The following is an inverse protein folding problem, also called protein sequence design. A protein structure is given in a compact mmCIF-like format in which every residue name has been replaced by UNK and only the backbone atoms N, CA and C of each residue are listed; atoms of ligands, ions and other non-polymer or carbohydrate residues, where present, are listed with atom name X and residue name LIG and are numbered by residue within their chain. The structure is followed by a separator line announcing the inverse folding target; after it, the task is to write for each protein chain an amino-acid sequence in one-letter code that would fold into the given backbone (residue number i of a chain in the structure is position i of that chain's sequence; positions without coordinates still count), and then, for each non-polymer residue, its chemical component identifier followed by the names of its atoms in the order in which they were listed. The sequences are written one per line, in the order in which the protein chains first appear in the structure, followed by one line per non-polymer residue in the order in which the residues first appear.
data_IF_049088476926
#
_entry.id   IF_049088476926
#
_cell.length_a   1.000
_cell.length_b   1.000
_cell.length_c   1.000
_cell.angle_alpha   90.00
_cell.angle_beta   90.00
_cell.angle_gamma   90.00
#
_symmetry.space_group_name_H-M   'P 1'
#
loop_
_entity.id
_entity.type
_entity.pdbx_description
1 polymer ?
#
# COMPACT_ATOMS: atom_id res chain seq x y z
N UNK A 1 -4.67 -22.31 -21.52
CA UNK A 1 -3.15 -21.87 -20.56
C UNK A 1 -3.43 -20.66 -19.62
N UNK A 2 -4.10 -19.61 -20.13
CA UNK A 2 -4.22 -18.41 -19.65
C UNK A 2 -5.20 -18.04 -18.18
N UNK A 3 -5.99 -19.16 -18.27
CA UNK A 3 -6.95 -18.84 -16.74
C UNK A 3 -6.05 -18.87 -15.37
N UNK A 4 -5.06 -19.80 -15.38
CA UNK A 4 -4.11 -20.70 -14.03
C UNK A 4 -3.45 -18.79 -14.24
N UNK A 5 -3.05 -18.94 -14.50
CA UNK A 5 -1.82 -17.55 -15.00
C UNK A 5 -2.72 -15.71 -13.93
N UNK A 6 -3.61 -15.85 -14.98
CA UNK A 6 -4.71 -14.22 -14.35
C UNK A 6 -5.33 -14.77 -12.82
N UNK A 7 -5.47 -15.93 -12.52
CA UNK A 7 -6.06 -16.93 -11.31
C UNK A 7 -4.57 -16.49 -10.40
N UNK A 8 -3.61 -16.19 -10.41
CA UNK A 8 -2.88 -16.22 -9.50
C UNK A 8 -1.90 -14.62 -9.40
N UNK A 9 -1.70 -14.24 -10.45
CA UNK A 9 -1.74 -12.94 -10.23
C UNK A 9 -2.97 -12.14 -9.43
N UNK A 10 -3.58 -12.26 -9.89
CA UNK A 10 -5.19 -11.68 -8.73
C UNK A 10 -4.86 -12.31 -7.14
N UNK A 11 -4.33 -13.68 -6.75
CA UNK A 11 -4.31 -14.62 -5.57
C UNK A 11 -3.73 -13.20 -5.13
N UNK A 12 -2.24 -13.26 -5.22
CA UNK A 12 -1.08 -12.28 -4.90
C UNK A 12 -1.85 -11.19 -4.56
N UNK A 13 -2.25 -10.10 -5.82
CA UNK A 13 -2.91 -8.84 -4.85
C UNK A 13 -3.45 -8.66 -4.04
N UNK A 14 -4.25 -9.89 -3.81
CA UNK A 14 -5.62 -10.26 -2.72
C UNK A 14 -4.43 -10.17 -1.59
N UNK A 15 -3.45 -11.03 -1.46
CA UNK A 15 -2.91 -11.17 -0.05
C UNK A 15 -2.75 -9.81 0.17
N UNK A 16 -1.63 -9.15 -0.91
CA UNK A 16 -1.30 -7.60 -0.44
C UNK A 16 -2.52 -6.81 0.45
N UNK A 17 -3.44 -6.64 -0.45
CA UNK A 17 -4.63 -5.88 0.23
C UNK A 17 -5.16 -6.26 1.15
N UNK A 18 -5.28 -7.46 1.78
CA UNK A 18 -6.32 -8.20 2.40
C UNK A 18 -4.66 -8.07 3.94
N UNK A 19 -3.70 -8.20 4.03
CA UNK A 19 -2.54 -8.15 4.72
C UNK A 19 -2.73 -6.54 5.32
N UNK A 20 -2.45 -6.02 4.71
CA UNK A 20 -2.59 -4.51 5.09
C UNK A 20 -3.68 -4.15 5.30
N UNK A 21 -4.96 -4.46 5.26
CA UNK A 21 -6.23 -3.83 5.73
C UNK A 21 -6.10 -4.47 7.28
N UNK A 22 -6.16 -5.94 7.27
CA UNK A 22 -5.97 -6.26 8.66
C UNK A 22 -5.01 -5.78 9.78
N UNK A 23 -3.68 -5.32 9.15
CA UNK A 23 -2.41 -4.42 10.45
C UNK A 23 -3.14 -3.37 10.05
N UNK A 24 -3.58 -2.76 9.06
CA UNK A 24 -4.20 -0.86 9.41
C UNK A 24 -5.26 -1.00 10.29
N UNK A 25 -6.02 -1.84 10.18
CA UNK A 25 -7.54 -1.75 10.97
C UNK A 25 -6.89 -1.54 11.99
N UNK A 26 -6.04 -3.02 12.62
CA UNK A 26 -5.46 -3.39 13.94
C UNK A 26 -4.79 -2.05 14.64
N UNK A 27 -4.21 -2.16 13.93
CA UNK A 27 -3.09 -0.48 14.24
C UNK A 27 -3.82 1.02 14.62
N UNK A 28 -4.93 0.99 13.78
CA UNK A 28 -6.14 1.70 13.82
C UNK A 28 -6.50 2.10 15.01
N UNK A 29 -7.23 0.62 15.51
CA UNK A 29 -8.13 0.37 16.31
C UNK A 29 -7.57 0.84 17.61
N UNK A 30 -6.06 0.03 17.91
CA UNK A 30 -5.21 0.33 18.54
C UNK A 30 -4.78 1.66 18.76
N UNK A 31 -4.84 2.64 18.02
CA UNK A 31 -4.31 4.03 18.01
C UNK A 31 -5.44 4.79 18.24
N UNK A 32 -6.60 4.76 18.49
CA UNK A 32 -8.14 4.88 19.19
C UNK A 32 -8.41 4.89 20.71
N UNK A 33 -7.70 3.26 20.90
CA UNK A 33 -8.28 2.91 22.59
C UNK A 33 -7.43 3.32 23.43
N UNK A 34 -6.15 3.47 23.14
CA UNK A 34 -4.72 3.19 23.81
C UNK A 34 -3.94 4.57 23.45
N UNK A 35 -3.49 5.74 24.46
CA UNK A 35 -4.03 6.11 25.31
C UNK A 35 -4.91 7.16 24.79
N UNK A 36 -6.70 7.39 25.28
CA UNK A 36 -7.56 8.52 24.66
C UNK A 36 -7.43 9.78 25.22
N UNK A 37 -6.30 10.29 23.91
CA UNK A 37 -5.54 11.22 23.21
C UNK A 37 -6.17 12.38 22.02
N UNK A 38 -6.06 13.40 22.27
CA UNK A 38 -7.02 14.57 21.43
C UNK A 38 -6.59 14.30 20.20
N UNK A 39 -5.06 13.53 19.87
CA UNK A 39 -4.74 13.46 18.88
C UNK A 39 -4.91 12.38 18.03
N UNK A 40 -6.42 11.57 17.92
CA UNK A 40 -6.75 10.24 17.32
C UNK A 40 -6.52 10.14 16.01
N UNK A 41 -7.25 11.48 15.20
CA UNK A 41 -6.20 11.46 13.42
C UNK A 41 -4.92 11.67 13.19
N UNK A 42 -4.46 12.51 14.14
CA UNK A 42 -2.79 12.37 13.73
C UNK A 42 -2.72 11.07 13.70
N UNK A 43 -2.85 10.53 14.67
CA UNK A 43 -2.43 8.76 14.73
C UNK A 43 -2.25 7.94 14.00
N UNK A 44 -4.00 8.03 13.32
CA UNK A 44 -4.17 7.15 12.27
C UNK A 44 -3.39 7.71 11.01
N UNK A 45 -3.56 8.95 10.34
CA UNK A 45 -2.81 9.36 9.97
C UNK A 45 -1.17 8.95 9.60
N UNK A 46 -0.10 8.85 11.05
CA UNK A 46 0.73 8.56 10.75
C UNK A 46 1.09 6.93 10.66
N UNK A 47 0.02 6.69 11.05
CA UNK A 47 0.39 4.38 10.47
C UNK A 47 -0.32 4.79 9.65
N UNK A 48 -1.29 5.27 8.76
CA UNK A 48 -1.29 5.44 7.34
C UNK A 48 -0.11 5.56 6.77
N UNK A 49 0.66 6.80 6.98
CA UNK A 49 1.85 6.96 6.40
C UNK A 49 2.80 5.76 6.23
N UNK A 50 2.68 5.76 7.47
CA UNK A 50 4.30 4.64 7.88
C UNK A 50 4.04 3.37 7.24
N UNK A 51 3.09 2.85 7.59
CA UNK A 51 2.80 1.29 6.40
C UNK A 51 2.67 1.50 5.24
N UNK A 52 2.15 2.52 4.13
CA UNK A 52 2.52 3.11 2.80
C UNK A 52 3.71 3.16 2.48
N UNK A 53 4.39 3.58 3.04
CA UNK A 53 6.10 3.78 3.35
C UNK A 53 6.68 2.16 3.38
N UNK A 54 6.10 2.09 4.31
CA UNK A 54 7.01 0.43 4.68
C UNK A 54 6.75 -0.28 3.57
N UNK A 55 5.33 -0.64 3.37
CA UNK A 55 4.50 -1.20 1.96
C UNK A 55 5.43 -1.47 0.41
N UNK A 56 5.73 0.27 0.17
CA UNK A 56 6.55 0.72 -1.04
C UNK A 56 8.08 0.21 -0.84
N UNK A 57 8.60 0.13 0.42
CA UNK A 57 9.92 -0.27 0.47
C UNK A 57 10.45 -1.17 0.41
N UNK A 58 9.13 -2.32 1.02
CA UNK A 58 9.38 -3.66 0.64
C UNK A 58 9.15 -4.15 -0.72
N UNK A 59 8.61 -3.27 -1.65
CA UNK A 59 8.91 -3.72 -3.25
C UNK A 59 9.84 -3.49 -4.27
N UNK A 60 10.31 -2.30 -3.41
CA UNK A 60 11.85 -2.02 -3.88
C UNK A 60 13.09 -2.83 -3.26
N UNK A 61 12.88 -3.45 -1.85
CA UNK A 61 13.60 -4.52 -1.59
C UNK A 61 13.52 -5.75 -2.26
N UNK A 62 12.54 -6.23 -3.05
CA UNK A 62 12.15 -7.21 -3.95
C UNK A 62 12.82 -7.26 -5.24
N UNK A 63 13.09 -5.88 -5.58
CA UNK A 63 14.10 -5.56 -6.75
C UNK A 63 15.64 -6.43 -6.26
N UNK A 64 16.32 -6.60 -5.26
CA UNK A 64 17.46 -7.37 -5.02
C UNK A 64 17.20 -8.62 -4.84
N UNK A 65 16.04 -8.98 -4.55
CA UNK A 65 15.76 -10.82 -4.27
C UNK A 65 15.65 -11.14 -5.34
N UNK A 66 16.31 -11.90 -6.06
CA UNK A 66 16.42 -12.87 -7.61
C UNK A 66 15.37 -14.12 -7.44
N UNK A 67 14.09 -14.06 -6.52
CA UNK A 67 13.20 -15.38 -7.07
C UNK A 67 11.57 -14.28 -6.48
N UNK A 68 11.72 -12.75 -6.79
CA UNK A 68 10.58 -12.08 -6.94
C UNK A 68 10.64 -11.04 -7.40
N UNK A 69 9.50 -10.48 -8.26
CA UNK A 69 9.55 -9.42 -9.13
C UNK A 69 8.98 -8.34 -8.18
N UNK A 70 9.43 -7.07 -8.66
CA UNK A 70 8.77 -6.09 -8.21
C UNK A 70 7.98 -5.22 -8.51
N UNK A 71 6.94 -4.75 -8.41
CA UNK A 71 5.69 -5.27 -9.11
C UNK A 71 4.98 -3.35 -8.82
N UNK A 72 4.53 -2.73 -9.10
CA UNK A 72 3.73 -1.34 -8.64
C UNK A 72 2.63 -1.59 -8.36
N UNK A 73 1.76 -2.61 -8.89
CA UNK A 73 0.43 -2.82 -8.50
C UNK A 73 0.10 -3.77 -7.31
N UNK A 74 1.21 -4.32 -6.58
CA UNK A 74 1.54 -4.81 -5.14
C UNK A 74 1.63 -3.62 -4.48
N UNK A 75 2.37 -2.52 -4.69
CA UNK A 75 2.60 -1.09 -3.53
C UNK A 75 1.30 -0.59 -4.02
N UNK A 76 0.49 -0.52 -5.16
CA UNK A 76 -1.03 -0.24 -5.25
C UNK A 76 -1.88 -0.83 -4.14
N UNK A 77 -2.05 -2.00 -4.49
CA UNK A 77 -2.97 -3.30 -3.12
C UNK A 77 -2.59 -2.70 -2.03
N UNK A 78 -1.45 -2.90 -1.48
CA UNK A 78 -0.92 -2.21 0.10
C UNK A 78 -1.55 -1.03 0.10
N UNK A 79 -1.58 -0.46 -0.63
CA UNK A 79 -2.34 1.15 -0.41
C UNK A 79 -3.58 1.34 -0.04
N UNK A 80 -4.13 1.05 -1.12
CA UNK A 80 -5.32 0.33 -1.04
C UNK A 80 -6.01 -0.33 0.34
N UNK A 81 -5.71 -1.58 0.65
CA UNK A 81 -5.61 -1.87 1.81
C UNK A 81 -5.60 -1.17 2.88
N UNK A 82 -4.36 -0.61 2.84
CA UNK A 82 -3.86 0.07 4.21
C UNK A 82 -5.33 1.17 4.23
N UNK A 83 -5.84 1.73 3.38
CA UNK A 83 -6.94 2.77 3.23
C UNK A 83 -8.16 2.31 3.59
N UNK A 84 -8.67 0.75 3.20
CA UNK A 84 -9.57 0.20 3.68
C UNK A 84 -9.61 -0.10 5.14
N UNK A 85 -8.26 -0.71 5.40
CA UNK A 85 -8.71 -1.29 7.00
C UNK A 85 -8.90 0.45 7.81
N UNK A 86 -8.23 1.42 7.45
CA UNK A 86 -8.03 2.73 8.02
C UNK A 86 -9.46 3.44 8.25
N UNK A 87 -10.49 3.19 7.37
CA UNK A 87 -11.79 3.69 7.01
C UNK A 87 -12.73 3.38 8.73
N UNK A 88 -12.80 2.65 9.17
CA UNK A 88 -13.30 1.69 10.32
C UNK A 88 -13.02 2.80 11.31
N UNK A 89 -11.68 2.13 11.94
CA UNK A 89 -11.46 3.36 12.86
C UNK A 89 -11.21 4.77 12.65
N UNK A 90 -11.02 5.74 11.32
CA UNK A 90 -11.83 6.97 11.14
C UNK A 90 -12.93 7.04 11.76
N UNK A 91 -13.95 6.29 10.95
CA UNK A 91 -15.63 6.27 11.32
C UNK A 91 -15.51 6.44 12.67
N UNK A 92 -15.26 5.93 13.55
CA UNK A 92 -15.23 5.47 15.32
C UNK A 92 -14.67 7.14 15.07
N UNK A 93 -13.17 7.39 15.22
CA UNK A 93 -13.12 8.64 15.36
C UNK A 93 -14.18 10.03 15.65
N UNK A 94 -14.20 10.57 13.86
CA UNK A 94 -15.21 10.99 13.93
C UNK A 94 -16.73 10.82 14.70
N UNK A 95 -17.49 10.00 14.83
CA UNK A 95 -18.63 9.98 15.54
C UNK A 95 -18.06 10.10 17.42
N UNK A 96 -17.00 9.12 18.11
CA UNK A 96 -16.59 10.27 19.13
C UNK A 96 -16.57 11.60 19.33
N UNK A 97 -15.77 12.49 18.36
CA UNK A 97 -15.82 13.63 18.30
C UNK A 97 -16.88 14.34 18.01
N UNK A 98 -17.69 14.00 17.37
CA UNK A 98 -19.13 14.63 17.22
C UNK A 98 -20.02 14.54 18.00
N UNK A 99 -19.95 13.59 19.27
CA UNK A 99 -20.61 13.31 20.36
C UNK A 99 -20.01 13.97 21.81
N UNK A 100 -18.60 14.40 21.47
CA UNK A 100 -17.60 14.90 22.68
C UNK A 100 -18.42 16.47 22.61
N UNK A 101 -18.93 16.99 23.42
CA UNK A 101 -19.29 18.78 23.63
C UNK A 101 -18.43 19.41 23.94
N UNK A 102 -17.01 18.83 24.40
CA UNK A 102 -16.07 19.80 25.18
C UNK A 102 -14.52 19.55 24.68
N UNK A 103 -14.18 20.93 24.47
CA UNK A 103 -12.80 21.39 23.64
C UNK A 103 -12.84 21.42 22.20
N UNK A 104 -13.21 22.16 21.71
CA UNK A 104 -13.31 22.85 20.62
C UNK A 104 -11.90 23.02 19.92
N UNK A 105 -11.01 24.17 20.82
CA UNK A 105 -9.84 24.82 20.37
C UNK A 105 -8.82 24.12 20.09
N UNK A 106 -8.06 22.84 20.94
CA UNK A 106 -7.38 22.47 20.83
C UNK A 106 -7.23 21.22 19.78
N UNK A 107 -8.42 20.13 19.23
CA UNK A 107 -8.48 19.67 18.52
C UNK A 107 -8.42 19.99 17.04
N UNK A 108 -8.61 21.61 17.04
CA UNK A 108 -8.92 21.76 15.36
C UNK A 108 -7.12 22.77 15.26
N UNK A 109 -6.02 22.49 16.03
CA UNK A 109 -4.77 22.57 15.40
C UNK A 109 -4.51 21.58 15.17
N UNK A 110 -4.62 20.24 16.10
CA UNK A 110 -4.39 18.71 15.33
C UNK A 110 -5.08 18.53 14.21
N UNK A 111 -6.07 19.26 14.09
CA UNK A 111 -6.89 18.08 12.96
C UNK A 111 -6.14 18.81 11.71
N UNK A 112 -5.48 20.30 11.73
CA UNK A 112 -4.98 20.73 10.98
C UNK A 112 -3.33 20.27 10.28
N UNK A 113 -2.68 19.76 11.31
CA UNK A 113 -1.61 19.10 11.41
C UNK A 113 -1.63 17.76 10.81
N UNK A 114 -2.79 16.86 11.10
CA UNK A 114 -3.11 15.63 10.15
C UNK A 114 -3.63 15.78 9.10
N UNK A 115 -4.39 16.87 8.43
CA UNK A 115 -4.73 17.22 7.18
C UNK A 115 -3.28 17.68 6.41
N UNK A 116 -2.14 18.45 6.92
CA UNK A 116 -1.21 18.80 6.40
C UNK A 116 -0.09 17.65 6.31
N UNK A 117 0.02 16.97 7.22
CA UNK A 117 0.51 15.39 7.20
C UNK A 117 0.13 14.53 5.99
N UNK A 118 -1.30 14.49 5.95
CA UNK A 118 -1.52 13.33 4.84
C UNK A 118 -1.35 14.74 3.42
N UNK A 119 -1.58 15.40 2.99
CA UNK A 119 -1.16 15.75 1.86
C UNK A 119 0.11 16.16 1.84
N UNK A 120 1.09 16.39 2.99
CA UNK A 120 2.56 15.86 2.77
C UNK A 120 3.10 13.91 2.05
N UNK A 121 2.04 13.45 3.13
CA UNK A 121 2.15 11.96 2.52
C UNK A 121 1.87 11.67 1.07
N UNK A 122 0.86 12.08 0.66
CA UNK A 122 0.50 12.35 -0.54
C UNK A 122 1.95 13.02 -1.80
N UNK A 123 2.26 13.80 -1.25
CA UNK A 123 3.19 14.59 -2.46
C UNK A 123 4.59 14.06 -1.91
N UNK A 124 5.09 12.82 -0.73
CA UNK A 124 5.90 12.14 -0.74
C UNK A 124 5.77 10.74 -1.26
N UNK A 125 4.39 9.98 -1.21
CA UNK A 125 4.70 8.77 -1.69
C UNK A 125 4.41 9.07 -3.21
N UNK A 126 3.94 9.76 -3.82
CA UNK A 126 3.23 9.99 -5.52
C UNK A 126 4.89 10.06 -6.25
N UNK A 127 5.92 10.90 -5.80
CA UNK A 127 6.98 10.41 -6.66
C UNK A 127 8.04 9.22 -6.29
N UNK A 128 8.03 8.17 -5.56
CA UNK A 128 8.32 7.60 -4.77
C UNK A 128 7.78 6.19 -5.71
N UNK A 129 6.41 6.25 -5.79
CA UNK A 129 5.65 5.54 -6.68
C UNK A 129 6.28 5.38 -7.98
N UNK A 130 6.08 6.61 -8.79
CA UNK A 130 6.33 7.09 -10.15
C UNK A 130 7.73 6.69 -10.47
N UNK A 131 8.72 6.29 -9.17
CA UNK A 131 9.93 6.07 -9.52
C UNK A 131 9.72 4.26 -9.38
N UNK A 132 8.75 3.62 -8.27
CA UNK A 132 8.53 2.36 -8.59
C UNK A 132 8.22 1.56 -9.92
N UNK A 133 6.80 2.84 -10.69
CA UNK A 133 6.61 2.33 -11.53
C UNK A 133 7.67 2.40 -12.80
N UNK A 134 8.42 2.90 -13.05
CA UNK A 134 9.81 2.88 -13.51
C UNK A 134 10.58 1.88 -13.85
N UNK A 135 10.86 1.45 -12.37
CA UNK A 135 11.78 0.46 -12.20
C UNK A 135 11.06 -1.11 -12.60
N UNK A 136 9.62 -1.00 -12.63
CA UNK A 136 8.92 -2.35 -12.86
C UNK A 136 8.37 -2.52 -14.50
N UNK A 137 8.54 -1.40 -14.97
CA UNK A 137 9.01 -1.73 -16.55
C UNK A 137 10.79 -1.99 -16.96
N UNK A 138 11.43 -2.15 -16.45
CA UNK A 138 12.53 -2.11 -16.98
C UNK A 138 13.04 -3.19 -16.34
N UNK A 139 12.53 -3.67 -15.26
CA UNK A 139 12.59 -5.10 -14.54
C UNK A 139 13.16 -6.43 -15.61
N UNK A 140 14.28 -6.87 -15.43
CA UNK A 140 14.58 -8.02 -16.40
C UNK A 140 13.83 -9.27 -16.62
N UNK A 141 13.18 -9.55 -15.33
CA UNK A 141 11.96 -10.46 -14.85
C UNK A 141 10.93 -10.47 -15.84
N UNK A 142 10.89 -9.11 -16.76
CA UNK A 142 9.52 -8.83 -16.94
C UNK A 142 10.00 -9.51 -19.00
N UNK A 143 11.22 -9.45 -18.83
CA UNK A 143 11.42 -9.34 -20.40
C UNK A 143 11.62 -10.89 -20.86
N UNK A 144 12.36 -11.77 -19.94
CA UNK A 144 12.59 -13.16 -19.63
C UNK A 144 11.89 -14.09 -20.60
N UNK A 145 10.15 -13.81 -20.31
CA UNK A 145 9.41 -14.43 -21.23
C UNK A 145 9.12 -14.69 -22.18
N UNK A 146 9.33 -13.50 -23.07
CA UNK A 146 9.01 -13.04 -24.15
C UNK A 146 10.20 -13.42 -25.27
N UNK A 147 11.92 -13.66 -24.99
CA UNK A 147 13.19 -13.85 -25.42
C UNK A 147 12.88 -15.26 -25.60
N UNK A 148 12.09 -15.78 -24.77
CA UNK A 148 12.98 -17.39 -24.74
C UNK A 148 12.12 -18.43 -25.70
N UNK A 149 10.97 -17.74 -26.12
CA UNK A 149 9.63 -18.15 -26.91
C UNK A 149 10.13 -17.97 -28.47
N UNK A 150 11.07 -17.20 -29.08
CA UNK A 150 11.50 -16.67 -29.76
C UNK A 150 12.99 -17.65 -30.23
N UNK A 151 13.23 -18.60 -29.33
CA UNK A 151 14.58 -19.24 -29.89
C UNK A 151 13.76 -20.64 -29.95
N UNK A 152 12.88 -20.85 -28.96
CA UNK A 152 11.96 -22.60 -29.45
C UNK A 152 11.63 -22.66 -30.78
N UNK A 153 11.09 -21.27 -31.09
CA UNK A 153 10.45 -21.35 -32.81
C UNK A 153 11.49 -22.09 -34.34
N UNK A 154 13.03 -22.00 -33.73
CA UNK A 154 13.67 -22.25 -34.33
C UNK A 154 14.82 -23.63 -34.89
N UNK A 155 13.88 -24.58 -34.42
CA UNK A 155 14.51 -26.24 -34.83
C UNK A 155 13.17 -26.68 -35.80
N UNK A 156 14.00 -25.80 -37.11
CA UNK A 156 13.70 -27.31 -38.39
C UNK A 156 14.00 -28.78 -37.73
N UNK A 157 13.04 -29.46 -38.55
CA UNK A 157 13.15 -30.92 -38.76
C UNK A 157 13.78 -30.85 -40.07
N UNK A 158 15.61 -30.87 -40.12
CA UNK A 158 15.95 -32.15 -41.10
C UNK A 158 15.08 -33.56 -41.25
N UNK A 159 14.22 -33.75 -42.08
CA UNK A 159 14.57 -34.78 -43.09
C UNK A 159 12.70 -35.35 -43.79
#
# INVERSE_FOLDING_TARGET
MHLFDTVHIGIDKLMHFSLFTIVSFTLGMFALVVPPSENGLLRLVTIGFTLSFIGIVEEYRQWFSPDRSTEFYDAIANIIGISAGLITPLLIYICIKLFSNKKKKRDLKNDRYAVSLLLATALIIAPILLGLNFITEYSPSAKGGETEKSNEQLTIPDH
#
